data_IF_854039060621
#
_entry.id   IF_854039060621
#
_cell.length_a   1.000
_cell.length_b   1.000
_cell.length_c   1.000
_cell.angle_alpha   90.00
_cell.angle_beta   90.00
_cell.angle_gamma   90.00
#
_symmetry.space_group_name_H-M   'P 1'
#
loop_
_entity.id
_entity.type
_entity.pdbx_description
1 polymer ?
#
# COMPACT_ATOMS: atom_id res chain seq x y z
N UNK A 1 -5.35 13.22 8.41
CA UNK A 1 -5.72 12.20 8.91
C UNK A 1 -4.98 11.90 10.25
N UNK A 2 -3.68 12.25 10.97
CA UNK A 2 -3.16 11.74 11.81
C UNK A 2 -3.80 12.50 13.22
N UNK A 3 -4.40 13.54 12.88
CA UNK A 3 -5.13 14.03 14.32
C UNK A 3 -6.41 13.82 14.77
N UNK A 4 -7.34 13.31 13.94
CA UNK A 4 -8.23 12.11 13.95
C UNK A 4 -7.98 10.77 14.55
N UNK A 5 -7.20 9.97 13.88
CA UNK A 5 -7.45 8.40 14.18
C UNK A 5 -5.92 8.65 15.85
N UNK A 6 -5.59 9.59 16.20
CA UNK A 6 -4.83 9.82 17.25
C UNK A 6 -6.09 10.18 18.60
N UNK A 7 -6.67 11.25 18.01
CA UNK A 7 -7.31 11.62 18.87
C UNK A 7 -8.48 10.92 19.34
N UNK A 8 -9.22 9.97 18.50
CA UNK A 8 -9.87 8.64 18.44
C UNK A 8 -9.38 7.77 20.06
N UNK A 9 -7.91 7.29 19.40
CA UNK A 9 -7.29 6.46 20.25
C UNK A 9 -6.87 6.78 21.49
N UNK A 10 -6.40 8.26 21.68
CA UNK A 10 -6.31 9.05 23.33
C UNK A 10 -7.98 8.58 24.24
N UNK A 11 -8.59 9.32 23.08
CA UNK A 11 -10.25 9.41 23.76
C UNK A 11 -11.16 7.81 23.90
N UNK A 12 -10.94 7.02 23.36
CA UNK A 12 -10.81 6.07 23.71
C UNK A 12 -10.30 4.66 24.61
N UNK A 13 -8.80 5.64 24.37
CA UNK A 13 -8.26 4.25 25.60
C UNK A 13 -7.87 3.35 24.94
N UNK A 14 -8.07 2.72 23.46
CA UNK A 14 -7.96 1.62 22.94
C UNK A 14 -6.09 1.47 22.71
N UNK A 15 -5.36 2.19 23.27
CA UNK A 15 -3.94 1.82 23.00
C UNK A 15 -3.47 2.98 24.44
N UNK A 16 -2.18 2.09 24.86
CA UNK A 16 -1.42 2.82 25.77
C UNK A 16 -0.99 4.43 24.84
N UNK A 17 -1.69 5.24 26.00
CA UNK A 17 -1.45 6.91 25.04
C UNK A 17 -0.01 7.15 25.19
N UNK A 18 1.04 6.68 26.73
CA UNK A 18 2.27 6.76 26.79
C UNK A 18 3.16 6.27 25.91
N UNK A 19 2.57 4.65 25.47
CA UNK A 19 3.85 4.58 24.11
C UNK A 19 3.33 5.31 22.93
N UNK A 20 2.03 5.46 22.65
CA UNK A 20 1.56 6.17 21.44
C UNK A 20 2.56 7.16 21.29
N UNK A 21 2.57 8.22 21.97
CA UNK A 21 3.14 9.42 21.82
C UNK A 21 4.45 9.29 22.24
N UNK A 22 4.93 8.04 22.21
CA UNK A 22 6.87 7.83 22.27
C UNK A 22 6.77 7.40 21.28
N UNK A 23 6.38 6.65 20.68
CA UNK A 23 6.51 5.83 19.37
C UNK A 23 6.55 7.31 18.04
N UNK A 24 5.25 8.15 18.33
CA UNK A 24 5.21 9.05 17.37
C UNK A 24 6.30 9.69 17.82
N UNK A 25 6.79 10.73 19.07
CA UNK A 25 8.26 11.38 18.98
C UNK A 25 9.45 10.78 18.61
N UNK A 26 9.80 9.28 18.62
CA UNK A 26 10.98 8.27 18.24
C UNK A 26 10.50 8.42 16.47
N UNK A 27 9.25 8.19 15.93
CA UNK A 27 9.63 8.56 14.07
C UNK A 27 9.40 9.53 13.76
N UNK A 28 8.90 11.09 14.80
CA UNK A 28 9.23 12.67 14.04
C UNK A 28 10.39 12.61 14.24
N UNK A 29 11.34 12.39 14.90
CA UNK A 29 12.77 12.33 15.21
C UNK A 29 13.49 12.20 14.55
N UNK A 30 13.27 11.04 13.90
CA UNK A 30 14.17 10.11 12.81
C UNK A 30 14.08 10.94 11.21
N UNK A 31 12.68 11.81 11.03
CA UNK A 31 12.72 12.51 10.37
C UNK A 31 12.12 11.71 8.99
N UNK A 32 12.28 12.26 7.48
CA UNK A 32 11.72 11.44 6.44
C UNK A 32 13.12 11.36 5.46
N UNK A 33 13.33 10.34 4.74
CA UNK A 33 14.06 10.67 3.71
C UNK A 33 13.10 10.12 2.51
N UNK A 34 13.56 10.69 1.42
CA UNK A 34 12.67 10.27 0.43
C UNK A 34 13.55 9.07 -0.43
N UNK A 35 12.54 8.38 -0.66
CA UNK A 35 12.93 6.96 -1.51
C UNK A 35 13.35 7.16 -2.73
N UNK A 36 12.55 8.57 -3.42
CA UNK A 36 12.73 8.57 -4.62
C UNK A 36 13.37 10.40 -5.04
N UNK A 37 14.31 10.53 -5.25
CA UNK A 37 14.98 11.73 -5.49
C UNK A 37 14.24 12.78 -6.56
N UNK A 38 13.86 11.51 -7.87
CA UNK A 38 13.09 11.71 -8.62
C UNK A 38 11.51 12.55 -9.07
N UNK A 39 10.98 13.25 -9.60
CA UNK A 39 9.76 13.75 -9.79
C UNK A 39 8.90 12.17 -10.31
N UNK A 40 8.77 12.09 -11.47
CA UNK A 40 7.95 10.76 -12.09
C UNK A 40 8.04 9.33 -11.02
N UNK A 41 9.10 9.16 -10.04
CA UNK A 41 9.38 7.87 -9.35
C UNK A 41 8.60 8.51 -8.32
N UNK A 42 8.06 9.88 -7.74
CA UNK A 42 8.07 9.98 -6.75
C UNK A 42 6.36 10.80 -7.02
N UNK A 43 6.09 10.51 -8.06
CA UNK A 43 5.09 10.57 -8.47
C UNK A 43 3.90 9.15 -8.56
N UNK A 44 4.94 8.59 -9.16
CA UNK A 44 4.89 7.06 -9.51
C UNK A 44 4.28 6.12 -7.84
N UNK A 45 5.22 6.62 -6.85
CA UNK A 45 4.76 5.91 -5.64
C UNK A 45 3.35 6.69 -5.45
N UNK A 46 3.32 7.90 -4.79
CA UNK A 46 2.19 8.30 -4.34
C UNK A 46 0.89 7.76 -5.10
N UNK A 47 1.25 7.82 -6.42
CA UNK A 47 -0.13 7.47 -7.03
C UNK A 47 -0.46 5.87 -6.66
N UNK A 48 0.13 4.49 -6.71
CA UNK A 48 -0.17 3.58 -5.90
C UNK A 48 -0.27 3.45 -4.22
N UNK A 49 1.00 3.94 -3.50
CA UNK A 49 0.75 4.44 -2.06
C UNK A 49 -0.66 4.86 -1.10
N UNK A 50 -1.26 6.45 -2.38
CA UNK A 50 -2.75 6.40 -1.60
C UNK A 50 -4.01 5.72 -2.08
N UNK A 51 -3.71 5.05 -3.17
CA UNK A 51 -4.84 3.29 -3.45
C UNK A 51 -4.61 2.61 -2.13
N UNK A 52 -3.56 2.39 -1.86
CA UNK A 52 -2.87 1.30 -0.64
C UNK A 52 -3.96 1.78 0.64
N UNK A 53 -2.87 3.07 1.09
CA UNK A 53 -3.70 4.09 2.30
C UNK A 53 -4.87 3.45 2.14
N UNK A 54 -5.46 4.08 0.93
CA UNK A 54 -7.46 3.77 1.10
C UNK A 54 -8.10 2.50 1.41
N UNK A 55 -7.53 1.48 0.49
CA UNK A 55 -7.71 0.12 1.38
C UNK A 55 -7.21 -0.61 2.69
N UNK A 56 -6.43 0.34 3.20
CA UNK A 56 -5.62 0.03 4.44
C UNK A 56 -6.80 0.63 5.34
N UNK A 57 -7.21 2.00 5.46
CA UNK A 57 -8.00 2.23 5.91
C UNK A 57 -9.63 1.83 6.54
N UNK A 58 -10.09 1.41 5.22
CA UNK A 58 -11.36 1.25 4.68
C UNK A 58 -11.12 -0.25 5.17
N UNK A 59 -10.40 -0.79 5.39
CA UNK A 59 -10.44 -2.74 5.50
C UNK A 59 -10.12 -2.33 7.29
N UNK A 60 -9.09 -1.49 7.79
CA UNK A 60 -9.10 -1.72 9.04
C UNK A 60 -10.55 -0.92 10.21
N UNK A 61 -11.37 0.04 9.96
CA UNK A 61 -12.12 0.44 9.66
C UNK A 61 -13.23 -0.96 9.96
N UNK A 62 -13.20 -1.68 9.17
CA UNK A 62 -14.52 -2.89 8.98
C UNK A 62 -13.65 -3.81 10.30
N UNK A 63 -12.93 -4.38 10.64
CA UNK A 63 -11.97 -4.95 11.24
C UNK A 63 -12.22 -4.51 12.64
N UNK A 64 -12.40 -3.19 13.24
CA UNK A 64 -12.30 -3.02 14.49
C UNK A 64 -13.74 -3.31 14.91
N UNK A 65 -14.74 -3.27 14.21
CA UNK A 65 -15.91 -3.44 14.33
C UNK A 65 -16.96 -2.54 15.25
N UNK A 66 -16.01 -1.08 15.55
CA UNK A 66 -16.40 0.01 15.67
C UNK A 66 -17.00 1.23 14.78
N UNK A 67 -18.33 1.47 15.08
CA UNK A 67 -18.79 2.20 13.81
C UNK A 67 -18.12 3.69 13.56
N UNK A 68 -17.95 4.09 15.03
CA UNK A 68 -17.23 5.32 15.00
C UNK A 68 -15.65 5.39 14.11
N UNK A 69 -15.15 4.36 14.99
CA UNK A 69 -13.83 4.19 13.71
C UNK A 69 -13.75 4.11 12.52
N UNK A 70 -14.83 3.24 11.65
CA UNK A 70 -15.50 2.71 10.95
C UNK A 70 -16.00 3.81 10.04
N UNK A 71 -16.79 4.72 10.52
CA UNK A 71 -16.72 6.17 9.69
C UNK A 71 -16.04 7.03 9.85
N UNK A 72 -15.07 6.98 10.57
CA UNK A 72 -13.66 7.96 10.48
C UNK A 72 -12.52 7.35 9.58
N UNK A 73 -12.69 6.59 9.68
CA UNK A 73 -11.83 5.99 8.43
C UNK A 73 -12.04 5.75 7.03
N UNK A 74 -13.40 5.87 6.79
CA UNK A 74 -14.26 6.30 5.90
C UNK A 74 -13.75 7.39 5.00
N UNK A 75 -13.67 8.20 5.86
CA UNK A 75 -13.99 9.94 5.59
C UNK A 75 -12.21 9.80 5.07
N UNK A 76 -11.55 9.27 5.98
CA UNK A 76 -9.89 9.35 5.35
C UNK A 76 -9.63 8.71 3.72
N UNK A 77 -10.36 7.31 4.06
CA UNK A 77 -10.21 6.59 2.77
C UNK A 77 -10.92 7.50 1.48
N UNK A 78 -11.88 8.32 1.64
CA UNK A 78 -12.26 9.33 0.63
C UNK A 78 -11.27 9.96 0.07
N UNK A 79 -10.55 10.49 1.09
CA UNK A 79 -9.69 11.86 1.13
C UNK A 79 -8.89 11.01 0.29
N UNK A 80 -8.16 9.85 0.73
CA UNK A 80 -7.00 8.95 -0.22
C UNK A 80 -7.25 8.72 -1.46
N UNK A 81 -8.15 8.49 -1.98
CA UNK A 81 -8.75 7.86 -2.98
C UNK A 81 -8.95 9.58 -3.94
N UNK A 82 -9.57 10.94 -3.50
CA UNK A 82 -9.01 12.21 -4.41
C UNK A 82 -7.45 12.41 -4.38
N UNK A 83 -6.73 11.85 -3.57
CA UNK A 83 -5.02 12.58 -3.93
C UNK A 83 -4.97 10.86 -4.53
N UNK A 84 -5.04 9.91 -4.69
CA UNK A 84 -5.07 8.72 -5.88
C UNK A 84 -5.37 9.24 -7.62
N UNK A 85 -6.35 9.63 -7.37
CA UNK A 85 -7.08 10.18 -8.75
C UNK A 85 -6.26 11.51 -9.22
N UNK A 86 -6.08 11.90 -8.21
CA UNK A 86 -5.00 13.20 -8.73
C UNK A 86 -3.66 12.86 -9.55
N UNK A 87 -3.34 11.97 -8.32
CA UNK A 87 -1.58 11.30 -9.08
C UNK A 87 -1.65 10.34 -9.80
N UNK A 88 -2.64 9.47 -9.99
CA UNK A 88 -3.13 8.61 -11.33
C UNK A 88 -3.30 9.50 -12.72
N UNK A 89 -3.83 10.14 -12.47
CA UNK A 89 -4.16 11.64 -13.69
C UNK A 89 -2.63 11.69 -14.14
N UNK A 90 -1.79 12.45 -13.48
CA UNK A 90 -0.78 13.23 -13.59
C UNK A 90 0.39 12.19 -14.31
N UNK A 91 0.37 10.88 -13.81
CA UNK A 91 1.34 10.20 -14.43
C UNK A 91 0.89 9.56 -15.63
N UNK A 92 -0.76 9.54 -15.88
CA UNK A 92 -1.65 9.56 -16.98
C UNK A 92 -0.96 10.40 -18.32
N UNK A 93 -0.86 11.46 -17.86
CA UNK A 93 -0.25 12.56 -18.89
C UNK A 93 1.00 12.84 -18.70
N UNK A 94 1.93 11.88 -17.74
CA UNK A 94 3.18 12.11 -18.32
C UNK A 94 3.58 10.98 -19.13
N UNK A 95 2.80 9.71 -19.20
CA UNK A 95 2.80 8.44 -19.92
C UNK A 95 2.54 9.12 -21.48
N UNK A 96 1.79 10.30 -21.49
CA UNK A 96 1.45 10.55 -23.16
C UNK A 96 2.44 11.46 -23.78
N UNK A 97 3.07 12.44 -22.78
CA UNK A 97 4.45 13.10 -23.24
C UNK A 97 5.57 12.43 -23.13
N UNK A 98 6.25 11.29 -22.24
CA UNK A 98 7.62 10.66 -22.37
C UNK A 98 7.05 9.50 -21.98
N UNK A 99 6.61 8.64 -22.45
CA UNK A 99 6.50 7.01 -22.61
C UNK A 99 7.43 6.20 -22.11
N UNK A 100 8.59 6.36 -22.65
CA UNK A 100 9.50 5.59 -22.17
C UNK A 100 10.06 5.77 -20.65
N UNK A 101 10.42 6.92 -20.87
CA UNK A 101 10.75 7.74 -19.20
C UNK A 101 9.71 7.29 -17.83
N UNK A 102 8.69 7.58 -18.17
CA UNK A 102 7.68 7.19 -17.22
C UNK A 102 7.18 5.77 -16.98
N UNK A 103 7.24 4.95 -17.81
CA UNK A 103 7.40 3.37 -17.55
C UNK A 103 8.59 3.05 -16.94
N UNK A 104 9.11 3.91 -16.91
CA UNK A 104 10.94 3.46 -15.87
C UNK A 104 10.41 3.72 -14.77
N UNK A 105 9.87 4.99 -14.60
CA UNK A 105 9.91 5.36 -13.21
C UNK A 105 8.86 4.35 -12.37
N UNK A 106 7.65 4.02 -13.52
CA UNK A 106 6.68 3.06 -12.48
C UNK A 106 7.06 1.96 -12.59
N UNK A 107 7.85 1.34 -13.45
CA UNK A 107 8.78 -0.22 -13.44
C UNK A 107 9.88 -0.26 -11.37
N UNK A 108 10.18 0.85 -11.64
CA UNK A 108 11.53 1.58 -10.64
C UNK A 108 10.43 0.92 -9.28
N UNK A 109 9.22 1.91 -9.12
CA UNK A 109 8.21 2.05 -7.60
C UNK A 109 7.42 0.52 -7.89
N UNK A 110 7.33 -0.23 -8.65
CA UNK A 110 6.92 -1.59 -9.28
C UNK A 110 7.12 -2.45 -8.08
N UNK A 111 9.09 -2.48 -8.85
CA UNK A 111 9.61 -3.44 -8.07
C UNK A 111 10.00 -3.26 -6.68
N UNK A 112 10.15 -1.69 -6.37
CA UNK A 112 10.90 -1.43 -5.03
C UNK A 112 10.03 -0.94 -3.95
N UNK A 113 8.62 -0.91 -4.33
CA UNK A 113 7.48 -0.53 -3.38
C UNK A 113 7.34 -0.97 -2.10
N UNK A 114 7.74 0.22 -1.28
CA UNK A 114 7.77 0.04 0.13
C UNK A 114 6.84 0.75 0.85
N UNK A 115 5.89 -0.10 1.86
CA UNK A 115 4.82 0.86 2.82
C UNK A 115 5.57 2.22 3.27
N UNK A 116 4.73 3.14 3.48
CA UNK A 116 5.46 4.52 4.08
C UNK A 116 5.14 4.35 5.99
N UNK A 117 6.27 3.66 6.65
CA UNK A 117 6.66 3.62 8.16
C UNK A 117 7.27 2.29 8.00
N UNK A 118 7.76 1.05 6.92
CA UNK A 118 8.67 0.20 7.09
C UNK A 118 9.75 0.79 7.31
N UNK A 119 10.30 1.69 7.91
CA UNK A 119 11.22 2.10 8.96
C UNK A 119 10.83 2.05 10.76
N UNK A 120 9.78 1.79 10.73
CA UNK A 120 9.21 2.20 12.14
C UNK A 120 9.69 0.99 12.75
N UNK A 121 9.87 1.22 14.10
CA UNK A 121 10.42 -0.16 14.92
C UNK A 121 9.23 -1.31 14.67
N UNK A 122 9.83 -2.62 14.52
CA UNK A 122 8.92 -3.73 14.26
C UNK A 122 8.51 -3.74 13.62
N UNK A 123 8.55 -3.12 12.64
CA UNK A 123 7.76 -2.86 11.25
C UNK A 123 7.16 -4.56 10.35
N UNK A 124 8.24 -5.23 10.55
CA UNK A 124 7.90 -6.62 10.44
C UNK A 124 6.88 -7.33 10.98
N UNK A 125 7.40 -7.19 12.13
CA UNK A 125 5.88 -8.14 13.12
C UNK A 125 4.76 -7.17 13.01
N UNK A 126 4.55 -5.97 12.85
CA UNK A 126 3.03 -5.47 12.20
C UNK A 126 2.62 -5.81 11.51
N UNK A 127 3.50 -5.66 10.59
CA UNK A 127 2.85 -6.53 8.92
C UNK A 127 2.21 -7.53 9.15
N UNK A 128 2.88 -8.20 9.70
CA UNK A 128 2.73 -10.03 9.81
C UNK A 128 1.24 -9.76 9.93
N UNK A 129 0.77 -9.29 11.23
CA UNK A 129 0.31 -9.03 12.06
C UNK A 129 -1.64 -8.21 11.20
N UNK A 130 -0.58 -7.28 10.44
CA UNK A 130 -1.97 -6.73 9.70
C UNK A 130 -2.50 -8.02 9.01
N UNK A 131 -1.11 -8.31 7.71
CA UNK A 131 -1.52 -9.52 6.57
C UNK A 131 -2.73 -10.69 6.97
N UNK A 132 -2.35 -10.88 8.53
CA UNK A 132 -2.77 -11.92 8.96
C UNK A 132 -4.57 -11.95 9.45
N UNK A 133 -4.39 -10.05 9.31
CA UNK A 133 -5.82 -9.45 10.25
C UNK A 133 -6.72 -9.15 8.70
N UNK A 134 -6.29 -9.34 7.54
CA UNK A 134 -6.57 -9.48 6.11
C UNK A 134 -6.57 -7.92 5.66
N UNK A 135 -6.03 -6.77 6.64
CA UNK A 135 -6.04 -5.31 6.44
C UNK A 135 -5.64 -5.16 5.09
N UNK A 136 -4.09 -5.51 4.84
CA UNK A 136 -3.36 -5.79 3.46
C UNK A 136 -2.20 -6.17 3.81
N UNK A 137 -1.71 -6.89 2.81
CA UNK A 137 -1.31 -8.06 2.30
C UNK A 137 -0.79 -8.15 0.75
N UNK A 138 0.04 -9.03 0.65
CA UNK A 138 0.60 -8.98 -0.96
C UNK A 138 -0.05 -9.59 -2.32
N UNK A 139 -1.31 -9.85 -1.70
CA UNK A 139 -2.29 -10.28 -2.60
C UNK A 139 -2.87 -8.74 -3.25
N UNK A 140 -3.80 -8.02 -1.67
CA UNK A 140 -4.68 -7.04 -1.92
C UNK A 140 -3.78 -6.13 -2.48
N UNK A 141 -2.48 -5.55 -2.66
CA UNK A 141 -1.15 -5.27 -2.72
C UNK A 141 -1.02 -4.98 -4.36
N UNK A 142 -1.05 -6.55 -4.88
CA UNK A 142 -1.32 -6.71 -6.28
C UNK A 142 -2.48 -6.19 -7.27
N UNK A 143 -3.32 -6.87 -6.41
CA UNK A 143 -4.95 -7.24 -7.36
C UNK A 143 -5.71 -5.62 -7.17
N UNK A 144 -5.63 -5.17 -5.95
CA UNK A 144 -7.06 -4.20 -5.98
C UNK A 144 -5.71 -2.76 -5.97
N UNK A 145 -4.86 -2.99 -5.94
CA UNK A 145 -3.25 -1.23 -5.67
C UNK A 145 -2.73 -1.51 -7.34
N UNK A 146 -1.39 -2.49 -7.16
CA UNK A 146 -0.97 -2.33 -8.68
C UNK A 146 -1.52 -2.85 -9.59
N UNK A 147 -2.25 -3.60 -10.22
CA UNK A 147 -3.03 -3.98 -11.48
C UNK A 147 -4.38 -3.48 -11.90
N UNK A 148 -4.91 -2.66 -11.22
CA UNK A 148 -6.16 -1.53 -11.34
C UNK A 148 -5.61 -0.20 -11.72
N UNK A 149 -4.09 0.02 -11.18
CA UNK A 149 -3.60 1.47 -11.31
C UNK A 149 -3.18 1.74 -12.88
N UNK A 150 -2.12 0.08 -12.93
CA UNK A 150 -1.28 -0.33 -14.21
C UNK A 150 -2.65 -0.21 -15.74
N UNK A 151 -3.49 -0.82 -15.17
CA UNK A 151 -4.81 -1.13 -15.92
C UNK A 151 -5.14 0.55 -16.66
N UNK A 152 -5.72 1.21 -15.86
CA UNK A 152 -6.35 2.49 -15.68
C UNK A 152 -5.05 3.37 -16.83
N UNK A 153 -3.56 2.98 -16.80
CA UNK A 153 -2.72 4.05 -17.33
C UNK A 153 -2.54 2.90 -18.84
N UNK A 154 -2.97 2.13 -19.00
CA UNK A 154 -3.24 1.09 -20.25
C UNK A 154 -1.45 0.57 -20.43
N UNK A 155 -0.82 -0.02 -19.55
CA UNK A 155 0.78 0.03 -20.17
C UNK A 155 0.93 -1.04 -20.68
N UNK A 156 -0.19 -2.04 -21.09
CA UNK A 156 0.09 -2.88 -21.98
C UNK A 156 -0.33 -2.61 -23.36
N UNK A 157 -1.41 -1.71 -23.58
CA UNK A 157 -1.69 -1.36 -24.63
C UNK A 157 -1.02 -0.47 -25.54
N UNK A 158 -0.07 1.04 -24.65
CA UNK A 158 0.60 1.53 -25.35
C UNK A 158 1.55 1.19 -26.80
N UNK A 159 1.57 1.99 -27.30
CA UNK A 159 2.69 1.53 -28.69
C UNK A 159 3.58 2.84 -28.92
N UNK A 160 4.42 2.52 -29.49
CA UNK A 160 5.90 3.26 -29.77
C UNK A 160 6.55 3.55 -28.92
N UNK A 161 6.97 2.69 -28.04
CA UNK A 161 7.92 2.31 -26.98
C UNK A 161 8.88 2.21 -27.91
N UNK A 162 10.33 2.71 -27.57
CA UNK A 162 11.85 2.23 -27.45
C UNK A 162 11.93 0.95 -26.82
N UNK A 163 13.16 0.37 -27.26
CA UNK A 163 13.84 -0.80 -26.41
C UNK A 163 13.54 -0.84 -24.95
N UNK A 164 14.10 0.12 -24.35
CA UNK A 164 14.20 0.70 -22.97
C UNK A 164 12.72 0.63 -22.36
N UNK A 165 11.73 1.12 -23.26
CA UNK A 165 10.13 1.02 -22.12
C UNK A 165 9.78 -0.29 -22.42
N UNK A 166 10.18 -0.99 -23.71
CA UNK A 166 9.42 -2.73 -24.04
C UNK A 166 9.88 -3.21 -22.60
N UNK A 167 11.27 -2.87 -22.45
CA UNK A 167 11.98 -3.69 -21.36
C UNK A 167 11.00 -3.25 -19.81
N UNK A 168 11.18 -1.93 -19.37
CA UNK A 168 10.59 -1.56 -18.59
C UNK A 168 9.24 -2.36 -18.04
N UNK A 169 8.44 -2.18 -19.37
CA UNK A 169 7.16 -2.70 -19.45
C UNK A 169 7.19 -4.46 -19.52
N UNK A 170 8.39 -4.77 -19.71
CA UNK A 170 8.33 -6.68 -19.51
C UNK A 170 8.69 -7.01 -17.97
N UNK A 171 9.77 -6.09 -17.31
CA UNK A 171 10.24 -5.82 -15.70
C UNK A 171 8.84 -5.70 -14.89
N UNK A 172 8.03 -5.31 -15.67
CA UNK A 172 6.70 -4.95 -14.52
C UNK A 172 6.01 -6.26 -14.44
N UNK A 173 5.87 -7.00 -15.96
CA UNK A 173 5.07 -8.01 -15.66
C UNK A 173 5.67 -9.29 -15.16
N UNK A 174 7.14 -9.19 -14.90
CA UNK A 174 7.51 -10.29 -14.32
C UNK A 174 7.35 -10.42 -12.67
N UNK A 175 7.48 -8.62 -12.35
CA UNK A 175 6.99 -8.55 -11.12
C UNK A 175 6.40 -8.84 -10.45
N UNK A 176 4.71 -8.61 -11.42
CA UNK A 176 3.17 -8.98 -10.77
C UNK A 176 3.32 -10.58 -11.39
N UNK A 177 4.04 -11.51 -11.64
CA UNK A 177 4.07 -13.17 -11.68
C UNK A 177 4.64 -13.28 -10.15
N UNK A 178 6.11 -12.41 -9.94
CA UNK A 178 6.56 -12.97 -8.56
C UNK A 178 5.76 -12.54 -7.44
N UNK A 179 4.99 -11.33 -7.38
CA UNK A 179 4.02 -10.62 -6.58
C UNK A 179 3.11 -12.01 -6.26
N UNK A 180 2.48 -12.35 -7.50
CA UNK A 180 1.01 -13.83 -7.21
C UNK A 180 1.66 -15.12 -6.56
N UNK A 181 2.90 -15.28 -6.99
CA UNK A 181 3.91 -16.44 -6.26
C UNK A 181 3.81 -16.42 -4.58
N UNK A 182 4.40 -15.20 -4.81
CA UNK A 182 4.56 -15.06 -3.16
C UNK A 182 2.98 -14.45 -2.22
N UNK A 183 1.72 -14.00 -2.71
CA UNK A 183 0.81 -13.56 -2.31
C UNK A 183 0.37 -15.72 -2.04
N UNK A 184 -0.17 -15.90 -3.30
CA UNK A 184 -0.17 -17.53 -2.75
C UNK A 184 0.20 -18.68 -2.21
N UNK A 185 1.35 -18.10 -2.02
CA UNK A 185 2.26 -19.04 -0.94
C UNK A 185 2.11 -18.54 0.32
N UNK A 186 1.62 -17.38 0.25
CA UNK A 186 1.13 -17.00 2.05
C UNK A 186 0.09 -16.68 2.27
N UNK A 187 -1.16 -16.91 1.49
CA UNK A 187 -2.67 -17.58 1.38
C UNK A 187 -2.33 -19.10 1.96
N UNK A 188 -2.02 -19.61 1.15
CA UNK A 188 -1.48 -22.17 1.61
C UNK A 188 -1.13 -21.39 3.25
N UNK A 189 -0.33 -20.41 3.39
CA UNK A 189 0.28 -20.79 5.09
C UNK A 189 -1.15 -20.29 5.77
N UNK A 190 -1.41 -19.17 5.93
CA UNK A 190 -2.88 -18.73 6.39
C UNK A 190 -3.95 -19.36 6.63
N UNK A 191 -3.98 -20.24 6.07
CA UNK A 191 -5.16 -21.09 5.85
C UNK A 191 -4.60 -22.42 6.56
N UNK A 192 -3.51 -22.87 6.48
CA UNK A 192 -3.33 -23.84 7.24
C UNK A 192 -3.26 -23.63 8.40
N UNK A 193 -2.70 -22.22 9.17
CA UNK A 193 -2.56 -21.52 10.33
C UNK A 193 -3.70 -21.70 10.56
N UNK A 194 -4.78 -21.31 10.11
CA UNK A 194 -6.73 -21.05 10.47
C UNK A 194 -6.53 -22.68 10.98
N UNK A 195 -6.47 -23.23 10.21
CA UNK A 195 -7.19 -24.66 10.17
C UNK A 195 -6.27 -25.83 11.77
N UNK A 196 -4.95 -25.27 11.82
CA UNK A 196 -4.33 -25.63 13.73
C UNK A 196 -4.99 -24.51 14.54
N UNK A 197 -5.42 -23.39 14.28
CA UNK A 197 -5.85 -22.93 15.31
C UNK A 197 -7.46 -23.49 16.11
N UNK A 198 -8.27 -23.44 14.79
CA UNK A 198 -9.43 -24.17 14.71
C UNK A 198 -9.51 -25.52 15.16
N UNK A 199 -8.44 -26.58 15.05
CA UNK A 199 -8.49 -27.55 15.43
C UNK A 199 -8.14 -28.07 17.04
N UNK A 200 -7.34 -26.81 17.61
CA UNK A 200 -6.82 -26.65 18.63
C UNK A 200 -7.70 -25.99 19.33
N UNK A 201 -8.90 -25.41 19.16
CA UNK A 201 -10.02 -25.01 20.36
C UNK A 201 -11.26 -26.07 20.32
N UNK A 202 -11.02 -26.76 19.09
CA UNK A 202 -12.28 -27.98 19.19
C UNK A 202 -11.77 -28.97 19.68
N UNK A 203 -10.55 -29.18 20.63
CA UNK A 203 -10.20 -31.03 21.19
C UNK A 203 -9.98 -29.91 22.45
#
# INVERSE_FOLDING_TARGET
>A
HGIAIRDYLLVTRAVDPVQLERERMIHMGGGFDQDYDEMLRSVAYVSFQELATRISHRNTGKFTQDPYCEQMLARIAQDENLHMVFYRNLMGAALDVAPTQTLQAIRDVVTDFQMPGHTIQDFGRRSVQIAMAGIYDLRIHRDEVLVPVLKTWKVWDREGLDAEGEQARSDIAAQLETLEEQASRFEDKRSAYREKQLARQAG
#
